data_IF_377882536165
#
_entry.id   IF_377882536165
#
_cell.length_a   1.000
_cell.length_b   1.000
_cell.length_c   1.000
_cell.angle_alpha   90.00
_cell.angle_beta   90.00
_cell.angle_gamma   90.00
#
_symmetry.space_group_name_H-M   'P 1'
#
loop_
_entity.id
_entity.type
_entity.pdbx_description
1 polymer ?
#
# COMPACT_ATOMS: atom_id res chain seq x y z
N UNK A 1 4.39 -54.21 24.01
CA UNK A 1 3.04 -53.32 24.43
C UNK A 1 2.50 -52.68 23.10
N UNK A 2 1.83 -53.31 22.48
CA UNK A 2 1.17 -53.16 21.32
C UNK A 2 -0.17 -51.53 21.39
N UNK A 3 0.16 -50.45 21.40
CA UNK A 3 -0.55 -49.94 21.40
C UNK A 3 -1.41 -49.54 20.31
N UNK A 4 -2.76 -49.69 20.36
CA UNK A 4 -3.70 -49.40 19.36
C UNK A 4 -4.33 -47.73 19.50
N UNK A 5 -3.44 -47.82 17.82
CA UNK A 5 -3.94 -46.11 17.48
C UNK A 5 -4.95 -46.36 16.19
N UNK A 6 -6.33 -47.18 16.35
CA UNK A 6 -7.33 -47.05 15.01
C UNK A 6 -8.54 -46.32 15.68
N UNK A 7 -9.17 -45.37 15.98
CA UNK A 7 -10.22 -45.05 15.84
C UNK A 7 -10.60 -43.83 15.83
N UNK A 8 -10.12 -42.93 14.40
CA UNK A 8 -10.72 -41.70 14.43
C UNK A 8 -10.52 -41.19 13.24
N UNK A 9 -10.84 -42.16 11.73
CA UNK A 9 -10.44 -41.88 10.65
C UNK A 9 -12.22 -42.08 10.44
N UNK A 10 -12.55 -41.06 9.93
CA UNK A 10 -13.50 -40.67 8.79
C UNK A 10 -13.27 -41.50 7.42
N UNK A 11 -13.82 -42.22 7.04
CA UNK A 11 -14.07 -43.31 5.88
C UNK A 11 -13.72 -42.51 4.50
N UNK A 12 -13.41 -41.49 4.35
CA UNK A 12 -13.66 -40.39 2.34
C UNK A 12 -12.45 -40.24 2.38
N UNK A 13 -11.68 -40.07 3.03
CA UNK A 13 -9.79 -39.68 2.11
C UNK A 13 -8.96 -40.50 1.68
N UNK A 14 -9.11 -40.21 0.34
CA UNK A 14 -7.88 -40.92 -0.83
C UNK A 14 -6.99 -40.00 0.00
N UNK A 15 -6.22 -40.78 0.66
CA UNK A 15 -4.90 -40.58 0.98
C UNK A 15 -3.75 -39.74 -0.06
N UNK A 16 -3.69 -38.51 -0.11
CA UNK A 16 -3.00 -37.39 -1.01
C UNK A 16 -1.80 -38.26 -0.65
N UNK A 17 -1.09 -38.32 -1.97
CA UNK A 17 0.57 -38.31 -1.52
C UNK A 17 1.45 -37.86 -1.45
N UNK A 18 1.05 -37.08 0.09
CA UNK A 18 1.93 -35.98 0.38
C UNK A 18 1.21 -35.50 1.89
N UNK A 19 0.37 -35.65 2.46
CA UNK A 19 -0.50 -35.18 3.99
C UNK A 19 0.19 -36.14 4.70
N UNK A 20 0.61 -37.28 4.55
CA UNK A 20 1.41 -37.65 5.62
C UNK A 20 2.49 -37.48 5.80
N UNK A 21 3.40 -36.89 5.24
CA UNK A 21 4.93 -36.65 5.51
C UNK A 21 4.57 -34.84 6.29
N UNK A 22 3.60 -34.69 5.78
CA UNK A 22 3.44 -32.91 6.26
C UNK A 22 2.55 -33.47 8.11
N UNK A 23 1.71 -34.32 7.92
CA UNK A 23 1.28 -34.67 8.95
C UNK A 23 2.25 -35.42 10.35
N UNK A 24 3.21 -35.84 9.87
CA UNK A 24 4.16 -36.25 10.66
C UNK A 24 5.40 -35.21 11.14
N UNK A 25 5.63 -34.44 10.65
CA UNK A 25 6.22 -33.03 10.25
C UNK A 25 5.62 -31.77 11.24
N UNK A 26 4.36 -31.92 11.61
CA UNK A 26 3.27 -31.42 12.71
C UNK A 26 3.32 -32.39 13.77
N UNK A 27 3.09 -33.84 13.59
CA UNK A 27 3.35 -34.46 14.97
C UNK A 27 4.52 -34.01 15.53
N UNK A 28 5.71 -34.10 14.59
CA UNK A 28 6.76 -34.10 15.39
C UNK A 28 7.33 -32.42 15.73
N UNK A 29 6.60 -31.62 15.49
CA UNK A 29 6.48 -30.30 16.49
C UNK A 29 5.93 -30.21 17.68
N UNK A 30 4.72 -31.31 17.54
CA UNK A 30 3.78 -31.12 18.66
C UNK A 30 4.84 -31.84 19.90
N UNK A 31 5.18 -32.80 19.77
CA UNK A 31 5.91 -33.77 20.56
C UNK A 31 6.84 -33.56 21.12
N UNK A 32 8.03 -32.48 20.15
CA UNK A 32 9.55 -32.16 20.14
C UNK A 32 10.06 -32.07 21.95
N UNK A 33 9.22 -31.39 22.38
CA UNK A 33 9.57 -31.15 24.10
C UNK A 33 9.36 -32.18 24.92
N UNK A 34 8.88 -33.50 24.17
CA UNK A 34 9.01 -34.70 25.28
C UNK A 34 9.64 -35.81 24.60
N UNK A 35 10.47 -35.88 23.46
CA UNK A 35 11.09 -36.83 22.59
C UNK A 35 12.46 -36.18 21.81
N UNK A 36 13.79 -36.20 22.45
CA UNK A 36 14.79 -35.03 21.77
C UNK A 36 14.99 -36.27 20.02
N UNK A 37 14.46 -37.07 19.88
CA UNK A 37 14.93 -37.63 18.29
C UNK A 37 13.94 -37.00 17.50
N UNK A 38 12.74 -36.68 18.22
CA UNK A 38 11.74 -35.61 17.40
C UNK A 38 12.32 -34.09 17.21
N UNK A 39 12.99 -33.44 18.47
CA UNK A 39 13.83 -32.40 18.13
C UNK A 39 14.89 -32.38 17.41
N UNK A 40 15.59 -33.47 17.51
CA UNK A 40 16.99 -33.45 16.07
C UNK A 40 16.32 -33.69 14.83
N UNK A 41 15.65 -34.40 14.97
CA UNK A 41 14.64 -34.37 13.36
C UNK A 41 14.10 -33.27 12.87
N UNK A 42 13.92 -32.44 13.68
CA UNK A 42 13.13 -30.79 13.17
C UNK A 42 14.56 -30.14 12.88
N UNK A 43 15.32 -30.25 13.46
CA UNK A 43 16.65 -29.63 13.50
C UNK A 43 17.34 -29.68 12.39
N UNK A 44 17.42 -31.00 11.90
CA UNK A 44 17.50 -31.78 10.49
C UNK A 44 17.01 -30.97 9.44
N UNK A 45 15.62 -31.31 9.58
CA UNK A 45 14.81 -30.72 8.54
C UNK A 45 15.40 -29.06 8.37
N UNK A 46 15.30 -28.41 9.22
CA UNK A 46 15.41 -27.24 9.43
C UNK A 46 16.57 -26.08 9.11
N UNK A 47 17.39 -27.17 9.18
CA UNK A 47 18.85 -26.75 8.65
C UNK A 47 18.76 -26.12 6.83
N UNK A 48 19.29 -24.98 6.74
CA UNK A 48 19.27 -24.70 5.33
C UNK A 48 19.31 -25.26 4.22
N UNK A 49 20.32 -26.32 4.18
CA UNK A 49 20.75 -26.71 2.98
C UNK A 49 20.03 -27.99 3.05
N UNK A 50 19.72 -28.70 4.15
CA UNK A 50 18.68 -29.56 4.14
C UNK A 50 16.77 -29.02 3.89
N UNK A 51 16.61 -27.89 4.02
CA UNK A 51 15.26 -27.38 3.78
C UNK A 51 15.16 -27.02 2.27
N UNK A 52 16.31 -26.50 1.76
CA UNK A 52 16.49 -26.74 0.21
C UNK A 52 16.23 -28.04 -0.63
N UNK A 53 16.63 -28.95 0.01
CA UNK A 53 16.31 -29.89 -0.80
C UNK A 53 14.24 -30.65 -0.77
N UNK A 54 13.83 -30.08 0.31
CA UNK A 54 13.24 -30.71 0.31
C UNK A 54 11.79 -30.71 -0.36
N UNK A 55 10.72 -31.36 -0.66
CA UNK A 55 9.70 -31.24 -1.12
C UNK A 55 8.57 -30.06 -0.99
N UNK A 56 8.61 -29.61 -2.30
CA UNK A 56 8.09 -28.00 -1.97
C UNK A 56 6.80 -27.75 -0.83
N UNK A 57 5.87 -28.63 -0.85
CA UNK A 57 4.87 -28.74 -0.03
C UNK A 57 5.42 -28.65 1.54
N UNK A 58 6.59 -29.86 1.98
CA UNK A 58 7.33 -29.74 3.20
C UNK A 58 8.11 -28.65 3.41
N UNK A 59 8.55 -27.43 2.70
CA UNK A 59 8.94 -26.09 2.92
C UNK A 59 8.04 -25.51 3.00
N UNK A 60 6.84 -25.43 2.60
CA UNK A 60 5.86 -24.27 2.77
C UNK A 60 5.11 -25.11 4.32
N UNK A 61 5.02 -26.50 4.48
CA UNK A 61 4.45 -26.29 5.93
C UNK A 61 5.22 -26.34 6.97
N UNK A 62 6.93 -26.37 7.26
CA UNK A 62 7.67 -25.96 7.97
C UNK A 62 7.37 -24.43 8.28
N UNK A 63 7.58 -24.05 6.77
CA UNK A 63 7.43 -22.28 7.35
C UNK A 63 5.87 -21.94 7.43
N UNK A 64 4.71 -22.52 7.40
CA UNK A 64 3.79 -22.13 7.49
C UNK A 64 3.25 -22.50 9.54
N UNK A 65 4.43 -22.98 10.14
CA UNK A 65 4.05 -23.85 11.18
C UNK A 65 5.14 -23.48 12.21
N UNK A 66 6.52 -22.18 11.88
CA UNK A 66 7.25 -21.40 12.71
C UNK A 66 6.80 -21.46 13.65
N UNK A 67 5.42 -20.76 14.19
CA UNK A 67 5.28 -20.39 15.53
C UNK A 67 5.34 -21.99 16.50
N UNK A 68 5.16 -23.07 15.68
CA UNK A 68 5.54 -24.15 16.59
C UNK A 68 7.34 -24.23 16.60
N UNK A 69 7.63 -24.23 15.97
CA UNK A 69 9.35 -24.38 15.84
C UNK A 69 9.83 -23.22 17.09
N UNK A 70 9.84 -21.78 17.34
CA UNK A 70 10.24 -21.39 18.32
C UNK A 70 9.92 -21.63 19.19
N UNK A 71 8.95 -22.72 20.01
CA UNK A 71 8.24 -23.02 21.04
C UNK A 71 9.18 -24.14 21.55
N UNK A 72 9.91 -24.87 20.40
CA UNK A 72 10.88 -25.67 20.67
C UNK A 72 12.34 -25.76 20.43
N UNK A 73 12.56 -24.93 19.82
CA UNK A 73 14.28 -24.79 19.69
C UNK A 73 14.44 -23.58 20.93
N UNK A 74 15.58 -23.65 20.94
CA UNK A 74 16.47 -22.69 22.14
C UNK A 74 16.61 -21.52 21.60
N UNK A 75 16.72 -20.34 21.63
CA UNK A 75 16.96 -18.95 21.41
C UNK A 75 18.10 -19.17 19.95
N UNK A 76 19.17 -19.50 20.84
CA UNK A 76 20.09 -19.24 19.35
C UNK A 76 20.25 -20.13 18.65
N UNK A 77 18.77 -21.10 18.34
CA UNK A 77 18.82 -21.61 17.46
C UNK A 77 17.37 -21.72 16.48
N UNK A 78 16.96 -20.32 17.49
CA UNK A 78 15.72 -19.42 16.58
C UNK A 78 16.21 -18.20 15.72
N UNK A 79 17.62 -17.82 16.27
CA UNK A 79 18.25 -16.60 15.39
C UNK A 79 18.86 -17.38 14.51
N UNK A 80 19.32 -18.18 14.52
CA UNK A 80 20.20 -19.13 13.39
C UNK A 80 18.59 -19.42 12.27
N UNK A 81 17.69 -19.96 12.67
CA UNK A 81 16.55 -20.64 11.82
C UNK A 81 15.77 -19.03 11.15
N UNK A 82 15.90 -18.25 11.82
CA UNK A 82 14.87 -16.75 11.25
C UNK A 82 16.34 -16.28 9.99
N UNK A 83 17.46 -16.35 10.83
CA UNK A 83 18.46 -15.90 9.31
C UNK A 83 18.87 -17.18 7.80
N UNK A 84 18.47 -18.35 8.46
CA UNK A 84 18.70 -18.99 7.74
C UNK A 84 17.36 -18.96 6.46
N UNK A 85 16.51 -18.50 6.99
CA UNK A 85 14.82 -18.17 6.24
C UNK A 85 15.09 -16.78 5.23
N UNK A 86 15.75 -16.00 6.11
CA UNK A 86 16.21 -15.14 5.32
C UNK A 86 17.07 -15.50 4.34
N UNK A 87 18.08 -15.75 4.66
CA UNK A 87 19.26 -16.21 3.38
C UNK A 87 18.23 -16.85 2.21
N UNK A 88 17.33 -17.64 2.55
CA UNK A 88 16.87 -18.73 1.42
C UNK A 88 15.81 -18.06 0.41
N UNK A 89 15.26 -17.25 1.34
CA UNK A 89 14.29 -15.39 0.09
C UNK A 89 15.17 -15.05 -0.22
N UNK A 90 16.85 -14.09 0.23
CA UNK A 90 17.30 -13.68 -0.39
C UNK A 90 18.25 -14.24 -1.69
N UNK A 91 18.76 -15.21 -1.40
CA UNK A 91 20.30 -15.67 -2.14
C UNK A 91 19.32 -16.90 -3.82
N UNK A 92 17.94 -17.58 -3.62
CA UNK A 92 17.93 -18.82 -3.78
C UNK A 92 16.84 -19.01 -4.90
N UNK A 93 16.14 -18.05 -3.86
CA UNK A 93 14.26 -17.65 -4.52
C UNK A 93 14.34 -17.00 -5.53
N UNK A 94 15.27 -16.28 -5.73
CA UNK A 94 15.24 -15.65 -7.64
C UNK A 94 16.10 -16.49 -8.74
N UNK A 95 16.83 -17.68 -8.28
CA UNK A 95 18.03 -18.65 -9.51
C UNK A 95 17.08 -19.76 -9.40
N UNK A 96 15.93 -20.48 -8.33
CA UNK A 96 15.41 -21.47 -8.13
C UNK A 96 14.33 -21.62 -9.11
N UNK A 97 14.43 -22.76 -10.34
CA UNK A 97 13.27 -22.88 -11.68
C UNK A 97 12.19 -23.23 -10.98
N UNK A 98 11.66 -22.54 -9.35
CA UNK A 98 9.95 -22.95 -9.47
C UNK A 98 9.18 -21.82 -10.18
N UNK A 99 8.11 -22.24 -10.63
CA UNK A 99 7.20 -21.42 -11.52
C UNK A 99 6.66 -20.65 -10.83
N UNK A 100 6.43 -19.07 -11.03
CA UNK A 100 5.43 -17.92 -10.42
C UNK A 100 4.96 -18.25 -9.26
N UNK A 101 3.95 -19.46 -9.40
CA UNK A 101 2.64 -19.85 -8.44
C UNK A 101 3.31 -20.35 -7.29
N UNK A 102 4.09 -21.41 -7.38
CA UNK A 102 5.16 -22.06 -6.52
C UNK A 102 6.11 -21.30 -5.19
N UNK A 103 7.00 -19.98 -6.32
CA UNK A 103 7.28 -18.88 -5.33
C UNK A 103 6.55 -18.34 -4.58
N UNK A 104 5.01 -17.77 -5.31
CA UNK A 104 3.88 -17.36 -4.38
C UNK A 104 3.95 -18.05 -2.85
N UNK A 105 3.35 -19.63 -3.20
CA UNK A 105 2.63 -20.20 -2.79
C UNK A 105 3.57 -20.50 -1.32
N UNK A 106 5.14 -20.48 -1.63
CA UNK A 106 6.24 -20.25 -0.37
C UNK A 106 5.83 -19.08 0.71
N UNK A 107 5.94 -18.10 -0.07
CA UNK A 107 5.94 -16.75 0.61
C UNK A 107 5.06 -16.53 1.45
N UNK A 108 3.77 -16.97 0.75
CA UNK A 108 2.66 -16.70 1.53
C UNK A 108 2.86 -17.61 2.83
N UNK A 109 2.89 -19.36 2.90
CA UNK A 109 3.50 -19.91 3.66
C UNK A 109 4.17 -19.35 4.97
N UNK A 110 5.30 -18.48 4.28
CA UNK A 110 6.15 -17.97 5.43
C UNK A 110 5.42 -16.61 6.35
N UNK A 111 4.73 -15.84 5.44
CA UNK A 111 4.15 -14.97 5.95
C UNK A 111 3.10 -15.11 6.85
N UNK A 112 2.70 -16.08 6.55
CA UNK A 112 1.48 -16.70 7.58
C UNK A 112 1.84 -17.44 9.26
N UNK A 113 3.20 -18.17 9.05
CA UNK A 113 4.54 -18.53 9.92
C UNK A 113 4.49 -17.42 10.75
N UNK A 114 5.53 -16.39 9.98
CA UNK A 114 5.97 -15.47 10.82
C UNK A 114 5.08 -14.53 11.62
N UNK A 115 3.28 -14.47 11.05
CA UNK A 115 2.34 -13.54 11.91
C UNK A 115 1.80 -14.40 12.84
N UNK A 116 2.14 -16.13 12.97
CA UNK A 116 1.65 -16.43 14.29
C UNK A 116 3.17 -16.67 15.03
N UNK A 117 4.16 -16.27 14.74
CA UNK A 117 5.77 -16.13 15.42
C UNK A 117 5.32 -14.80 16.22
N UNK A 118 4.54 -13.72 15.76
CA UNK A 118 4.43 -12.20 16.04
C UNK A 118 3.37 -12.38 16.96
N UNK A 119 2.45 -13.16 16.83
CA UNK A 119 1.15 -13.13 17.98
C UNK A 119 1.60 -13.59 19.09
N UNK A 120 2.41 -14.46 19.35
CA UNK A 120 3.17 -15.22 20.49
C UNK A 120 4.51 -14.11 20.81
N UNK A 121 5.44 -13.98 20.16
CA UNK A 121 6.38 -12.79 20.85
C UNK A 121 5.70 -11.81 21.29
N UNK A 122 4.13 -11.19 21.11
CA UNK A 122 4.29 -10.29 21.50
C UNK A 122 3.31 -10.84 23.16
N UNK A 123 3.68 -11.85 23.64
CA UNK A 123 3.41 -12.26 24.65
C UNK A 123 3.97 -12.74 25.64
N UNK A 124 5.85 -12.99 24.67
CA UNK A 124 6.62 -12.82 25.48
C UNK A 124 7.94 -11.91 25.21
N UNK A 125 8.54 -11.61 26.43
CA UNK A 125 10.09 -10.83 26.00
C UNK A 125 10.98 -11.47 25.31
N UNK A 126 11.51 -11.46 24.05
CA UNK A 126 12.45 -12.15 23.49
C UNK A 126 13.13 -12.21 22.75
N UNK A 127 14.43 -11.98 22.83
CA UNK A 127 16.13 -11.96 22.03
C UNK A 127 16.10 -11.87 20.51
N UNK A 128 14.53 -12.68 19.88
CA UNK A 128 14.92 -12.65 18.57
C UNK A 128 14.37 -11.92 17.54
N UNK A 129 13.47 -11.22 17.98
CA UNK A 129 12.83 -9.86 17.39
C UNK A 129 13.36 -9.67 15.95
N UNK A 130 14.58 -9.01 16.13
CA UNK A 130 15.52 -8.44 15.13
C UNK A 130 15.50 -9.72 13.92
N UNK A 131 16.11 -10.06 14.61
CA UNK A 131 15.79 -11.48 13.19
C UNK A 131 14.20 -11.66 12.57
N UNK A 132 13.13 -11.69 13.43
CA UNK A 132 12.28 -11.68 12.86
C UNK A 132 11.80 -10.74 11.77
N UNK A 133 11.64 -9.34 12.16
CA UNK A 133 11.94 -7.70 11.24
C UNK A 133 12.26 -8.38 10.36
N UNK A 134 14.26 -9.08 10.15
CA UNK A 134 14.72 -9.08 8.72
C UNK A 134 13.94 -9.98 8.50
N UNK A 135 13.69 -11.25 8.49
CA UNK A 135 12.38 -11.72 7.82
C UNK A 135 11.69 -11.20 6.95
N UNK A 136 10.75 -10.38 8.00
CA UNK A 136 9.74 -9.63 7.46
C UNK A 136 10.25 -8.77 6.22
N UNK A 137 11.16 -8.26 6.25
CA UNK A 137 11.86 -7.26 5.58
C UNK A 137 12.36 -7.75 4.18
N UNK A 138 12.87 -9.18 4.39
CA UNK A 138 13.49 -9.72 2.87
C UNK A 138 11.90 -10.01 2.60
N UNK A 139 10.56 -10.32 3.04
CA UNK A 139 9.55 -11.09 2.51
C UNK A 139 8.81 -9.90 1.76
N UNK A 140 9.44 -8.14 2.06
CA UNK A 140 8.69 -7.15 1.77
C UNK A 140 9.55 -6.68 0.61
N UNK A 141 10.68 -6.77 0.13
CA UNK A 141 11.27 -7.04 -0.87
C UNK A 141 11.40 -7.56 -2.34
N UNK A 142 10.50 -9.01 -1.78
CA UNK A 142 9.65 -10.33 -2.72
C UNK A 142 8.73 -9.97 -2.90
N UNK A 143 7.57 -8.96 -2.46
CA UNK A 143 6.45 -8.73 -2.85
C UNK A 143 6.76 -8.01 -4.12
N UNK A 144 6.22 -8.49 -5.47
CA UNK A 144 6.23 -8.47 -6.90
C UNK A 144 5.69 -6.86 -6.96
N UNK A 145 7.08 -6.19 -7.15
CA UNK A 145 7.07 -4.97 -8.02
C UNK A 145 6.18 -4.41 -8.99
N UNK A 146 5.64 -3.91 -8.75
CA UNK A 146 4.18 -3.31 -9.76
C UNK A 146 4.85 -3.30 -11.00
N UNK A 147 4.62 -4.16 -11.79
CA UNK A 147 5.43 -3.86 -13.09
C UNK A 147 4.27 -2.70 -13.82
N UNK A 148 5.20 -1.32 -13.78
CA UNK A 148 4.33 -0.39 -14.29
C UNK A 148 4.25 -0.78 -16.06
N UNK A 149 3.58 -1.94 -16.53
CA UNK A 149 3.63 -2.66 -17.63
C UNK A 149 1.68 -1.91 -18.02
N UNK A 150 1.66 -1.04 -18.88
CA UNK A 150 0.58 -0.81 -19.44
C UNK A 150 -0.58 -1.29 -19.28
N UNK A 151 -1.41 -0.40 -18.50
CA UNK A 151 -2.92 -0.85 -18.38
C UNK A 151 -3.56 -1.26 -19.49
N UNK A 152 -3.31 -1.70 -20.70
CA UNK A 152 -4.12 -2.10 -21.68
C UNK A 152 -4.95 -3.25 -20.84
N UNK A 153 -6.16 -3.00 -21.01
CA UNK A 153 -7.18 -3.80 -20.70
C UNK A 153 -7.31 -4.83 -21.63
N UNK A 154 -7.05 -6.22 -21.15
CA UNK A 154 -7.65 -7.29 -21.29
C UNK A 154 -7.21 -8.27 -20.05
N UNK A 155 -8.30 -9.01 -19.90
CA UNK A 155 -8.32 -10.06 -18.78
C UNK A 155 -7.08 -10.87 -18.96
N UNK A 156 -6.95 -10.52 -17.22
CA UNK A 156 -6.13 -11.62 -16.67
C UNK A 156 -7.04 -12.00 -15.23
N UNK A 157 -7.66 -13.01 -15.23
CA UNK A 157 -8.05 -14.24 -14.19
C UNK A 157 -6.95 -14.92 -13.88
N UNK A 158 -6.65 -14.84 -12.30
CA UNK A 158 -6.62 -15.50 -11.48
C UNK A 158 -5.36 -15.23 -10.74
N UNK A 159 -4.43 -14.06 -10.53
CA UNK A 159 -3.78 -13.94 -9.34
C UNK A 159 -3.83 -13.88 -8.36
N UNK A 160 -5.37 -13.30 -8.16
CA UNK A 160 -5.76 -12.36 -6.70
C UNK A 160 -6.64 -13.45 -5.85
N UNK A 161 -6.96 -14.68 -6.28
CA UNK A 161 -7.60 -15.43 -5.54
C UNK A 161 -6.93 -16.22 -4.82
N UNK A 162 -5.49 -16.83 -4.61
CA UNK A 162 -4.73 -16.81 -3.71
C UNK A 162 -4.16 -16.62 -2.60
N UNK A 163 -4.56 -15.17 -1.96
CA UNK A 163 -4.15 -14.05 -1.52
C UNK A 163 -5.29 -13.20 -0.31
N UNK A 164 -6.43 -13.53 -1.02
CA UNK A 164 -7.72 -13.45 -0.21
C UNK A 164 -7.93 -14.72 0.94
N UNK A 165 -7.68 -15.45 0.72
CA UNK A 165 -7.24 -16.73 1.50
C UNK A 165 -6.68 -16.47 2.91
N UNK A 166 -6.19 -15.77 2.87
CA UNK A 166 -5.22 -14.97 4.34
C UNK A 166 -5.73 -13.82 4.80
N UNK A 167 -5.99 -13.18 3.43
CA UNK A 167 -7.05 -12.10 4.55
C UNK A 167 -8.10 -11.95 5.32
N UNK A 168 -8.56 -13.07 5.25
CA UNK A 168 -10.18 -13.24 5.79
C UNK A 168 -9.49 -13.11 7.38
N UNK A 169 -8.22 -13.66 7.99
CA UNK A 169 -7.96 -13.99 9.22
C UNK A 169 -7.72 -12.38 9.94
N UNK A 170 -7.22 -11.66 9.09
CA UNK A 170 -6.22 -10.50 9.01
C UNK A 170 -7.41 -9.50 10.06
N UNK A 171 -9.15 -9.74 9.55
CA UNK A 171 -10.14 -9.22 9.91
C UNK A 171 -10.53 -9.17 11.89
N UNK A 172 -9.87 -10.16 12.38
CA UNK A 172 -10.56 -10.69 13.81
C UNK A 172 -9.46 -9.52 14.37
N UNK A 173 -8.39 -9.21 14.68
CA UNK A 173 -7.68 -8.79 15.33
C UNK A 173 -6.43 -7.77 15.79
N UNK A 174 -6.28 -6.89 14.23
CA UNK A 174 -5.70 -5.87 14.24
C UNK A 174 -5.53 -4.99 15.34
N UNK A 175 -4.94 -5.41 16.25
CA UNK A 175 -4.44 -3.70 16.70
C UNK A 175 -2.71 -4.02 16.51
N UNK A 176 -2.46 -3.19 15.28
CA UNK A 176 -1.23 -2.43 15.12
C UNK A 176 -0.02 -3.48 14.83
N UNK A 177 -0.13 -4.23 13.47
CA UNK A 177 1.14 -4.72 13.26
C UNK A 177 2.07 -3.19 13.18
N UNK A 178 3.62 -3.19 13.56
CA UNK A 178 3.91 -2.06 14.25
C UNK A 178 3.32 -0.79 14.74
N UNK A 179 4.16 -1.04 15.71
CA UNK A 179 3.95 0.34 16.56
C UNK A 179 5.34 1.18 16.08
N UNK A 180 5.10 1.70 15.05
CA UNK A 180 5.92 2.74 14.31
C UNK A 180 5.61 4.26 14.98
N UNK A 181 5.64 4.16 16.37
CA UNK A 181 5.49 5.31 17.18
C UNK A 181 6.77 6.00 17.13
N UNK A 182 6.75 6.91 16.30
CA UNK A 182 7.47 8.30 16.07
C UNK A 182 8.59 9.17 15.13
N UNK A 183 6.65 9.53 14.26
CA UNK A 183 7.52 10.75 13.28
C UNK A 183 8.07 11.61 14.32
N UNK A 184 8.56 12.33 13.49
CA UNK A 184 9.93 13.56 13.95
C UNK A 184 11.46 13.50 15.03
N UNK A 185 12.44 12.78 13.94
CA UNK A 185 13.69 13.66 14.18
C UNK A 185 14.50 13.14 13.09
N UNK A 186 14.87 14.16 12.36
CA UNK A 186 16.41 13.89 11.83
C UNK A 186 16.43 13.65 10.38
N UNK A 187 16.80 14.59 9.53
CA UNK A 187 17.51 15.06 8.38
C UNK A 187 18.08 13.60 7.27
N UNK A 188 18.05 12.80 7.74
CA UNK A 188 18.07 11.40 6.62
C UNK A 188 17.64 10.41 6.51
N UNK A 189 15.90 11.01 7.06
CA UNK A 189 15.05 9.79 7.53
C UNK A 189 13.69 10.04 6.03
N UNK A 190 13.82 11.12 5.01
CA UNK A 190 12.63 10.89 3.96
C UNK A 190 12.64 9.88 2.80
N UNK A 191 13.95 9.13 2.97
CA UNK A 191 14.13 7.44 1.98
C UNK A 191 13.32 6.50 2.55
N UNK A 192 13.80 6.10 3.84
CA UNK A 192 13.13 5.34 5.18
C UNK A 192 11.96 5.36 5.57
N UNK A 193 10.79 6.62 5.57
CA UNK A 193 9.87 6.96 5.65
C UNK A 193 9.07 6.34 4.24
N UNK A 194 9.58 7.18 3.28
CA UNK A 194 8.97 6.88 1.68
C UNK A 194 8.65 5.03 1.55
N UNK A 195 9.85 4.64 1.75
CA UNK A 195 9.96 3.10 1.59
C UNK A 195 8.89 2.48 2.85
N UNK A 196 8.49 2.90 3.78
CA UNK A 196 7.83 2.51 4.87
C UNK A 196 6.15 2.74 4.88
N UNK A 197 6.18 4.00 3.69
CA UNK A 197 4.47 4.19 2.88
C UNK A 197 4.25 3.44 2.19
N UNK A 198 5.42 2.96 1.17
CA UNK A 198 5.23 2.29 -0.15
C UNK A 198 4.91 0.90 0.42
N UNK A 199 5.60 0.01 1.51
CA UNK A 199 5.48 -1.43 1.95
C UNK A 199 3.98 -1.42 2.60
N UNK A 200 3.15 -0.27 3.34
CA UNK A 200 1.94 -0.05 3.92
C UNK A 200 0.86 0.33 2.42
N UNK A 201 1.03 0.95 1.44
CA UNK A 201 0.11 1.19 0.65
C UNK A 201 0.23 -0.36 -0.39
N UNK A 202 1.68 -1.07 -0.93
CA UNK A 202 1.25 -2.46 -1.19
C UNK A 202 0.50 -3.67 -0.34
N UNK A 203 0.39 -3.68 1.08
CA UNK A 203 0.16 -4.11 2.29
C UNK A 203 -1.45 -3.94 2.11
N UNK A 204 -1.92 -2.57 1.69
CA UNK A 204 -3.34 -2.03 1.65
C UNK A 204 -3.82 -2.56 0.18
N UNK A 205 -3.13 -2.62 -1.14
CA UNK A 205 -3.39 -3.51 -1.95
C UNK A 205 -4.20 -4.50 -1.83
N UNK A 206 -2.84 -5.67 -1.53
CA UNK A 206 -3.03 -6.87 -0.93
C UNK A 206 -4.54 -7.59 -0.07
N UNK A 207 -5.21 -6.71 0.69
CA UNK A 207 -5.84 -6.61 1.44
C UNK A 207 -5.20 -6.90 2.57
N UNK A 208 -4.30 -7.31 2.97
CA UNK A 208 -3.60 -7.72 4.76
C UNK A 208 -3.68 -6.68 4.98
N UNK A 209 -3.86 -4.91 4.97
CA UNK A 209 -4.33 -4.05 6.21
C UNK A 209 -5.21 -3.28 5.84
N UNK A 210 -6.23 -2.38 6.59
CA UNK A 210 -7.49 -1.75 6.37
C UNK A 210 -6.99 -0.54 5.55
N UNK A 211 -8.08 -0.33 4.45
CA UNK A 211 -7.38 1.38 3.74
C UNK A 211 -7.72 2.47 4.30
N UNK A 212 -8.32 2.12 5.90
CA UNK A 212 -8.28 3.34 6.57
C UNK A 212 -6.49 3.97 7.24
N UNK A 213 -5.75 2.97 6.86
CA UNK A 213 -4.15 3.30 7.67
C UNK A 213 -3.79 3.92 6.65
N UNK A 214 -3.94 3.86 5.07
CA UNK A 214 -3.40 5.03 4.30
C UNK A 214 -4.20 6.34 4.17
N UNK A 215 -5.18 6.62 4.78
CA UNK A 215 -6.13 7.62 5.13
C UNK A 215 -5.58 8.46 5.89
N UNK A 216 -4.37 8.01 7.04
CA UNK A 216 -4.15 8.52 8.24
C UNK A 216 -2.79 9.39 7.50
N UNK A 217 -2.40 8.90 6.35
CA UNK A 217 -1.14 9.60 5.45
C UNK A 217 -1.03 10.29 4.50
N UNK A 218 -2.87 11.00 4.17
CA UNK A 218 -3.01 11.58 3.01
C UNK A 218 -2.11 12.78 3.15
N UNK A 219 -2.30 13.57 4.40
CA UNK A 219 -1.38 14.63 4.83
C UNK A 219 0.17 14.59 4.50
N UNK A 220 0.72 14.09 4.58
CA UNK A 220 1.80 13.81 4.65
C UNK A 220 2.27 13.80 2.88
N UNK A 221 1.72 12.32 2.29
CA UNK A 221 2.12 12.60 1.13
C UNK A 221 1.49 13.62 -0.11
N UNK A 222 0.17 14.30 0.19
CA UNK A 222 -0.13 14.87 -0.59
C UNK A 222 0.84 16.40 -0.17
N UNK A 223 1.21 16.84 0.81
CA UNK A 223 2.00 17.70 1.17
C UNK A 223 3.40 17.07 1.26
N UNK A 224 4.11 16.62 0.07
CA UNK A 224 5.23 15.97 -0.46
C UNK A 224 5.81 16.81 -1.56
N UNK A 225 7.19 16.77 -2.12
CA UNK A 225 7.26 17.60 -3.29
C UNK A 225 7.27 16.10 -4.62
N UNK A 226 6.32 16.64 -5.49
CA UNK A 226 6.03 15.85 -6.18
C UNK A 226 7.33 14.84 -7.25
N UNK A 227 8.16 15.75 -6.94
CA UNK A 227 9.03 14.39 -8.02
C UNK A 227 9.52 13.50 -6.88
N UNK A 228 9.51 13.47 -5.99
CA UNK A 228 10.37 12.36 -4.64
C UNK A 228 8.65 11.37 -4.54
N UNK A 229 7.53 11.40 -4.96
CA UNK A 229 6.79 10.75 -4.37
C UNK A 229 5.46 10.27 -6.03
N UNK A 230 5.78 10.84 -6.97
CA UNK A 230 5.28 10.51 -8.01
C UNK A 230 4.68 8.88 -7.60
N UNK A 231 5.51 8.15 -8.35
CA UNK A 231 5.03 6.51 -8.40
C UNK A 231 4.49 6.02 -7.03
N UNK A 232 4.73 6.46 -5.94
CA UNK A 232 3.73 5.99 -4.40
C UNK A 232 2.46 6.82 -4.74
N UNK A 233 2.13 8.13 -5.46
CA UNK A 233 0.38 8.40 -5.30
C UNK A 233 0.06 7.27 -6.79
N UNK A 234 0.79 6.82 -7.79
CA UNK A 234 0.52 6.20 -8.57
C UNK A 234 0.09 4.48 -7.58
N UNK A 235 0.84 4.16 -6.63
CA UNK A 235 0.26 2.91 -6.16
C UNK A 235 -0.24 3.41 -5.40
N UNK A 236 -0.66 4.27 -4.34
CA UNK A 236 -2.21 4.58 -3.90
C UNK A 236 -3.69 4.42 -4.40
N UNK A 237 -3.45 5.51 -5.53
CA UNK A 237 -4.49 5.20 -6.53
C UNK A 237 -5.04 3.87 -6.85
N UNK A 238 -3.88 3.00 -7.58
CA UNK A 238 -4.14 1.74 -7.65
C UNK A 238 -4.55 0.74 -6.31
N UNK A 239 -4.49 0.80 -5.16
CA UNK A 239 -4.82 0.35 -4.12
C UNK A 239 -6.07 0.77 -3.86
N UNK A 240 -6.35 2.21 -4.03
CA UNK A 240 -7.89 2.64 -3.86
C UNK A 240 -9.06 2.10 -5.17
N UNK A 241 -8.42 1.81 -6.22
CA UNK A 241 -9.20 1.43 -7.20
C UNK A 241 -10.64 0.60 -7.19
N UNK A 242 -10.42 -0.63 -6.04
CA UNK A 242 -10.91 -1.54 -5.83
C UNK A 242 -11.58 -1.18 -4.16
N UNK A 243 -11.42 0.31 -3.83
CA UNK A 243 -12.38 0.88 -2.64
C UNK A 243 -13.87 1.17 -2.93
N UNK A 244 -14.45 0.91 -1.99
CA UNK A 244 -15.70 1.30 -2.08
C UNK A 244 -16.11 3.25 -2.46
N UNK A 245 -16.88 3.47 -3.41
CA UNK A 245 -17.22 5.06 -4.06
C UNK A 245 -17.25 5.95 -2.97
N UNK A 246 -18.14 5.48 -1.95
CA UNK A 246 -18.19 6.87 -0.54
C UNK A 246 -16.55 7.12 -0.16
N UNK A 247 -15.21 5.81 -0.19
CA UNK A 247 -14.47 6.14 -0.34
C UNK A 247 -13.62 7.34 -0.84
N UNK A 248 -13.51 6.65 -2.08
CA UNK A 248 -13.17 7.42 -3.44
C UNK A 248 -13.65 9.07 -3.04
N UNK A 249 -14.65 9.25 -2.96
CA UNK A 249 -15.38 10.39 -3.22
C UNK A 249 -14.56 11.05 -1.70
N UNK A 250 -14.68 10.72 -0.75
CA UNK A 250 -13.67 11.08 0.46
C UNK A 250 -12.45 11.77 0.09
N UNK A 251 -11.44 10.38 -0.70
CA UNK A 251 -9.85 11.04 -1.30
C UNK A 251 -9.95 12.08 -1.77
N UNK A 252 -11.03 12.08 -2.58
CA UNK A 252 -10.86 13.39 -3.63
C UNK A 252 -11.39 15.17 -2.91
N UNK A 253 -12.07 14.74 -2.18
CA UNK A 253 -12.48 15.67 -1.09
C UNK A 253 -11.54 16.58 -0.48
N UNK A 254 -10.76 15.52 0.12
CA UNK A 254 -9.70 15.43 1.02
C UNK A 254 -8.13 16.55 0.49
N UNK A 255 -7.82 15.56 -0.64
CA UNK A 255 -7.18 16.06 -1.63
C UNK A 255 -7.04 17.20 -2.04
N UNK A 256 -8.57 17.98 -2.10
CA UNK A 256 -8.52 19.18 -2.79
C UNK A 256 -8.42 19.91 -1.57
N UNK A 257 -9.20 19.75 -0.48
CA UNK A 257 -8.77 20.27 0.86
C UNK A 257 -7.24 20.48 1.62
N UNK A 258 -6.81 19.30 1.07
CA UNK A 258 -4.78 19.39 1.14
C UNK A 258 -4.37 20.29 0.91
N UNK A 259 -5.02 20.53 -0.58
CA UNK A 259 -4.24 21.67 -1.85
C UNK A 259 -4.33 23.09 -1.42
N UNK A 260 -5.47 23.27 -0.61
CA UNK A 260 -5.67 24.77 -0.03
C UNK A 260 -5.00 25.13 1.22
N UNK A 261 -3.96 24.23 1.56
CA UNK A 261 -3.43 24.36 2.86
C UNK A 261 -2.00 23.83 2.20
N UNK A 262 -1.80 23.17 1.87
CA UNK A 262 -0.15 22.32 1.34
C UNK A 262 0.87 23.55 1.09
N UNK A 263 2.35 23.30 0.86
CA UNK A 263 3.40 23.95 0.58
C UNK A 263 3.54 23.43 -0.73
N UNK A 264 3.09 22.45 -1.47
CA UNK A 264 2.93 21.85 -2.84
C UNK A 264 1.46 21.49 -3.28
N UNK A 265 0.90 22.50 -3.84
CA UNK A 265 -0.12 22.04 -4.44
C UNK A 265 -0.59 21.58 -5.45
N UNK A 266 0.56 21.43 -6.17
CA UNK A 266 1.14 20.48 -7.27
C UNK A 266 0.61 19.16 -7.05
N UNK A 267 0.97 18.71 -5.59
CA UNK A 267 1.21 16.97 -5.62
C UNK A 267 -0.61 16.84 -5.40
N UNK A 268 -0.93 17.56 -4.53
CA UNK A 268 -2.53 17.29 -4.50
C UNK A 268 -2.90 17.09 -5.84
N UNK A 269 -3.42 18.30 -6.52
CA UNK A 269 -3.81 18.18 -8.02
C UNK A 269 -3.28 17.33 -8.87
N UNK A 270 -1.80 16.92 -8.76
CA UNK A 270 -1.65 15.15 -9.69
C UNK A 270 -2.15 14.11 -8.73
N UNK A 271 -2.51 14.20 -7.58
CA UNK A 271 -3.17 12.89 -7.09
C UNK A 271 -4.34 13.06 -7.24
N UNK A 272 -5.72 14.18 -6.94
CA UNK A 272 -6.71 14.58 -8.17
C UNK A 272 -6.10 13.71 -9.62
N UNK A 273 -5.91 14.45 -10.38
CA UNK A 273 -5.75 14.00 -11.64
C UNK A 273 -5.91 12.45 -11.79
N UNK A 274 -5.22 11.62 -10.84
CA UNK A 274 -4.62 10.00 -10.70
C UNK A 274 -5.95 9.96 -10.27
N UNK A 275 -6.99 9.67 -9.80
CA UNK A 275 -7.99 9.65 -8.65
C UNK A 275 -9.28 9.78 -9.65
N UNK A 276 -8.94 11.24 -10.34
CA UNK A 276 -10.33 11.42 -10.93
C UNK A 276 -9.76 10.50 -12.65
N UNK A 277 -9.32 10.58 -12.90
CA UNK A 277 -8.88 9.86 -13.98
C UNK A 277 -9.58 8.25 -14.65
N UNK A 278 -8.56 7.82 -13.11
CA UNK A 278 -9.52 6.15 -12.55
C UNK A 278 -10.89 5.87 -12.88
N UNK A 279 -11.54 7.01 -12.09
CA UNK A 279 -13.10 6.76 -11.44
C UNK A 279 -13.95 7.77 -12.97
N UNK A 280 -13.61 8.10 -13.66
CA UNK A 280 -13.91 8.89 -14.74
C UNK A 280 -14.10 7.82 -15.94
N UNK A 281 -15.32 8.01 -16.79
CA UNK A 281 -15.56 7.51 -18.12
C UNK A 281 -14.45 7.56 -19.39
N UNK A 282 -13.43 8.36 -19.20
CA UNK A 282 -12.04 8.51 -19.89
C UNK A 282 -10.32 7.60 -19.31
N UNK A 283 -10.75 6.96 -18.17
CA UNK A 283 -9.81 6.55 -17.56
C UNK A 283 -9.03 5.71 -18.59
N UNK A 284 -9.37 4.90 -19.31
CA UNK A 284 -8.54 3.84 -20.47
C UNK A 284 -7.44 4.79 -21.52
N UNK A 285 -7.84 6.32 -21.34
CA UNK A 285 -7.41 6.54 -22.84
C UNK A 285 -6.23 8.08 -21.67
N UNK A 286 -6.13 7.89 -20.45
CA UNK A 286 -5.41 8.90 -20.10
C UNK A 286 -3.61 8.32 -19.82
N UNK A 287 -2.85 9.04 -20.26
CA UNK A 287 -1.29 8.96 -20.19
C UNK A 287 -0.89 9.08 -19.05
N UNK A 288 -0.34 8.30 -18.52
CA UNK A 288 0.78 8.38 -16.49
C UNK A 288 1.82 9.68 -16.62
N UNK A 289 1.91 10.43 -17.58
CA UNK A 289 2.69 11.95 -17.83
C UNK A 289 2.41 13.25 -16.34
N UNK A 290 2.65 13.40 -15.75
CA UNK A 290 2.53 14.48 -14.94
C UNK A 290 1.72 15.88 -15.56
N UNK A 291 1.79 16.23 -16.29
CA UNK A 291 1.62 17.35 -16.90
C UNK A 291 0.34 17.22 -17.79
N UNK A 292 0.68 15.83 -18.23
CA UNK A 292 -0.47 15.65 -19.57
C UNK A 292 -1.48 15.46 -18.63
N UNK A 293 -1.50 14.84 -17.65
CA UNK A 293 -2.67 14.26 -16.17
C UNK A 293 -3.38 15.52 -15.93
N UNK A 294 -2.52 16.67 -15.32
CA UNK A 294 -3.14 18.05 -15.02
C UNK A 294 -4.04 18.54 -16.07
N UNK A 295 -3.30 18.72 -17.51
CA UNK A 295 -4.13 19.27 -18.38
C UNK A 295 -5.33 18.54 -18.90
N UNK A 296 -5.85 17.23 -18.58
CA UNK A 296 -6.67 16.52 -18.42
C UNK A 296 -7.76 16.66 -17.50
N UNK A 297 -7.37 17.32 -16.60
CA UNK A 297 -8.06 17.96 -15.36
C UNK A 297 -9.70 18.52 -15.86
N UNK A 298 -9.16 19.63 -16.81
CA UNK A 298 -10.38 19.83 -16.69
C UNK A 298 -11.36 18.86 -17.91
N UNK A 299 -11.41 18.24 -17.99
CA UNK A 299 -12.15 16.92 -18.49
C UNK A 299 -12.84 16.10 -17.86
N UNK A 300 -11.80 15.27 -16.77
CA UNK A 300 -11.69 14.39 -16.27
C UNK A 300 -12.77 15.05 -14.74
N UNK A 301 -12.25 15.47 -14.12
CA UNK A 301 -13.09 16.13 -12.77
C UNK A 301 -14.39 16.83 -13.24
N UNK A 302 -14.76 17.65 -14.42
CA UNK A 302 -16.08 17.50 -14.67
C UNK A 302 -16.30 15.97 -14.81
N UNK A 303 -16.22 15.61 -15.35
CA UNK A 303 -16.83 14.00 -16.39
C UNK A 303 -17.40 13.45 -14.80
N UNK A 304 -16.24 13.36 -14.05
CA UNK A 304 -16.76 12.62 -12.83
C UNK A 304 -17.87 13.03 -11.60
N UNK A 305 -17.45 14.69 -11.85
CA UNK A 305 -18.26 15.39 -10.59
C UNK A 305 -19.83 15.33 -10.96
N UNK A 306 -20.17 15.60 -12.69
CA UNK A 306 -21.62 15.38 -12.96
C UNK A 306 -22.33 14.35 -12.75
N UNK A 307 -21.38 12.74 -12.50
CA UNK A 307 -21.91 11.83 -12.40
C UNK A 307 -23.03 11.73 -10.97
N UNK A 308 -24.19 11.45 -10.81
CA UNK A 308 -25.16 11.43 -9.85
C UNK A 308 -24.46 10.46 -8.82
N UNK A 309 -23.71 9.84 -8.50
CA UNK A 309 -22.76 8.82 -7.56
C UNK A 309 -21.70 9.81 -6.91
N UNK A 310 -21.46 11.51 -7.63
CA UNK A 310 -20.67 11.80 -6.78
C UNK A 310 -21.53 13.18 -6.74
N UNK A 311 -22.26 13.43 -6.64
CA UNK A 311 -23.15 14.79 -6.43
C UNK A 311 -23.15 15.15 -5.23
N UNK A 312 -23.07 14.31 -4.54
CA UNK A 312 -23.42 14.77 -3.17
C UNK A 312 -22.23 15.21 -2.38
N UNK A 313 -21.17 15.31 -3.30
CA UNK A 313 -20.06 16.30 -2.55
C UNK A 313 -19.54 16.88 -3.97
N UNK A 314 -20.55 17.47 -4.95
CA UNK A 314 -19.78 18.30 -5.65
C UNK A 314 -19.35 19.63 -5.70
N UNK A 315 -20.54 20.71 -4.62
CA UNK A 315 -20.66 21.46 -4.44
C UNK A 315 -19.52 22.44 -3.17
N UNK A 316 -19.41 20.95 -1.97
CA UNK A 316 -18.23 21.34 -1.38
C UNK A 316 -16.97 21.32 -2.25
N UNK A 317 -16.58 20.08 -2.77
CA UNK A 317 -15.59 19.99 -3.61
C UNK A 317 -15.06 21.44 -4.61
N UNK A 318 -15.72 21.84 -5.38
CA UNK A 318 -15.79 22.85 -6.22
C UNK A 318 -15.52 24.16 -5.21
N UNK A 319 -15.78 24.08 -4.58
CA UNK A 319 -16.03 25.62 -4.13
C UNK A 319 -14.22 25.37 -3.08
N UNK A 320 -14.09 24.17 -2.15
CA UNK A 320 -12.74 24.10 -1.78
C UNK A 320 -11.49 24.22 -3.41
N UNK A 321 -12.24 23.74 -4.39
CA UNK A 321 -11.48 23.47 -5.45
C UNK A 321 -11.24 25.26 -6.04
N UNK A 322 -12.03 25.89 -5.53
CA UNK A 322 -11.88 27.26 -6.40
C UNK A 322 -10.73 27.70 -5.34
N UNK A 323 -11.05 27.42 -3.81
CA UNK A 323 -10.03 28.44 -2.86
C UNK A 323 -8.84 28.28 -3.19
N UNK A 324 -8.55 26.86 -3.78
CA UNK A 324 -7.12 26.27 -3.97
C UNK A 324 -6.19 27.23 -5.37
N UNK A 325 -7.48 27.27 -6.41
CA UNK A 325 -6.95 28.11 -7.44
C UNK A 325 -6.90 29.39 -7.00
N UNK A 326 -8.08 29.95 -6.05
CA UNK A 326 -8.05 31.48 -5.78
C UNK A 326 -5.96 31.91 -4.83
N UNK A 327 -5.90 30.79 -4.36
CA UNK A 327 -4.55 30.59 -3.60
C UNK A 327 -3.35 30.96 -4.33
N UNK A 328 -3.44 30.21 -5.54
CA UNK A 328 -2.09 29.71 -5.98
C UNK A 328 -2.56 31.25 -7.58
N UNK A 329 -3.51 31.66 -7.55
CA UNK A 329 -3.68 32.91 -8.30
C UNK A 329 -3.06 34.19 -7.40
N UNK A 330 -3.33 34.16 -6.45
CA UNK A 330 -2.79 35.61 -5.59
C UNK A 330 -1.17 35.15 -4.99
N UNK A 331 -0.78 33.77 -5.15
CA UNK A 331 0.65 33.46 -5.14
C UNK A 331 1.44 34.11 -6.36
N UNK A 332 0.86 33.52 -7.72
CA UNK A 332 1.71 33.69 -8.78
C UNK A 332 1.54 35.77 -8.97
N UNK A 333 0.58 35.80 -8.90
CA UNK A 333 0.38 37.28 -8.70
C UNK A 333 0.99 38.18 -7.81
N UNK A 334 1.94 37.81 -7.11
CA UNK A 334 2.88 38.35 -5.94
C UNK A 334 1.65 39.51 -5.45
N UNK A 335 0.56 38.83 -4.82
CA UNK A 335 -0.52 39.75 -3.88
C UNK A 335 -0.33 38.92 -2.92
N UNK A 336 -0.06 39.38 -1.88
CA UNK A 336 -0.55 38.83 -0.44
C UNK A 336 -1.89 38.44 -0.23
N UNK A 337 -2.25 37.04 0.06
CA UNK A 337 -3.00 36.84 0.85
C UNK A 337 -4.19 37.69 1.00
N UNK A 338 -5.24 37.36 0.69
CA UNK A 338 -6.45 38.50 1.62
C UNK A 338 -6.70 38.01 3.30
N UNK A 339 -6.71 39.07 4.43
CA UNK A 339 -6.37 38.52 5.45
C UNK A 339 -7.18 37.76 6.28
N UNK A 340 -7.81 36.97 5.62
CA UNK A 340 -9.01 35.76 6.23
C UNK A 340 -8.46 34.50 5.90
N UNK A 341 -7.28 34.38 5.26
CA UNK A 341 -6.33 33.35 5.48
C UNK A 341 -5.52 32.69 5.67
N UNK A 342 -5.32 33.13 7.48
CA UNK A 342 -3.96 32.95 8.13
C UNK A 342 -3.35 31.55 8.41
N UNK A 343 -4.64 30.58 7.85
CA UNK A 343 -4.40 28.79 8.32
C UNK A 343 -3.28 28.02 7.00
N UNK A 344 -3.28 28.79 5.94
CA UNK A 344 -2.40 27.97 5.35
C UNK A 344 -1.38 28.30 5.14
N UNK A 345 -0.11 27.18 5.15
CA UNK A 345 1.60 27.45 4.62
C UNK A 345 1.64 27.94 3.72
N UNK A 346 2.79 28.69 3.31
CA UNK A 346 3.96 29.11 2.02
C UNK A 346 3.44 28.43 0.94
N UNK A 347 3.49 28.45 -0.16
CA UNK A 347 3.36 27.84 -1.39
C UNK A 347 5.48 27.46 -1.27
N UNK A 348 6.21 26.49 -1.39
CA UNK A 348 7.03 26.42 -1.45
C UNK A 348 7.67 27.13 -3.13
N UNK A 349 8.98 27.84 -2.94
CA UNK A 349 9.53 28.07 -3.75
C UNK A 349 9.74 27.49 -5.00
N UNK A 350 9.95 25.89 -4.94
CA UNK A 350 10.14 24.88 -6.23
C UNK A 350 8.94 24.84 -7.17
N UNK A 351 7.32 25.05 -6.69
CA UNK A 351 6.46 25.30 -7.02
C UNK A 351 6.78 26.13 -8.51
N UNK A 352 7.49 27.57 -8.33
CA UNK A 352 7.63 28.33 -9.18
C UNK A 352 7.42 28.29 -10.73
N UNK A 353 7.98 27.31 -11.07
CA UNK A 353 7.93 26.60 -12.93
C UNK A 353 7.04 26.35 -13.07
N UNK A 354 6.29 25.82 -12.04
CA UNK A 354 4.51 24.75 -12.49
C UNK A 354 3.79 25.93 -12.70
N UNK A 355 3.88 26.99 -11.67
CA UNK A 355 2.66 27.62 -10.96
C UNK A 355 1.77 28.43 -12.16
N UNK A 356 2.00 28.93 -12.92
CA UNK A 356 1.41 29.58 -14.54
C UNK A 356 0.35 28.29 -14.95
N UNK A 357 1.28 26.86 -15.07
CA UNK A 357 0.68 26.55 -15.62
C UNK A 357 -0.52 25.46 -14.65
N UNK A 358 -0.51 25.80 -13.73
CA UNK A 358 -1.11 24.72 -12.46
C UNK A 358 -2.87 26.19 -12.36
N UNK A 359 -2.34 27.76 -12.56
CA UNK A 359 -3.19 27.97 -12.36
C UNK A 359 -4.23 28.54 -13.50
N UNK A 360 -3.53 28.03 -14.45
CA UNK A 360 -4.15 27.56 -15.98
C UNK A 360 -5.54 26.52 -16.23
N UNK A 361 -4.58 25.57 -15.76
CA UNK A 361 -5.59 24.38 -15.87
C UNK A 361 -6.44 24.42 -14.59
N UNK A 362 -5.95 24.89 -13.75
CA UNK A 362 -7.39 24.93 -12.11
C UNK A 362 -8.33 26.19 -12.71
N UNK A 363 -8.01 27.25 -13.66
CA UNK A 363 -8.93 28.00 -13.79
C UNK A 363 -10.13 27.62 -14.59
N UNK A 364 -9.41 26.64 -15.88
CA UNK A 364 -10.07 25.96 -17.05
C UNK A 364 -11.04 24.69 -16.39
N UNK A 365 -10.29 24.32 -15.32
CA UNK A 365 -11.37 23.45 -14.48
C UNK A 365 -12.71 24.04 -13.67
N UNK A 366 -12.09 25.12 -12.84
CA UNK A 366 -13.03 25.52 -12.73
C UNK A 366 -14.27 26.31 -13.45
N UNK A 367 -14.06 26.61 -14.60
CA UNK A 367 -14.77 27.01 -15.65
C UNK A 367 -15.64 25.89 -15.47
N UNK A 368 -15.29 25.06 -16.10
CA UNK A 368 -16.17 23.39 -16.30
C UNK A 368 -17.12 22.89 -15.82
N UNK A 369 -16.87 23.30 -13.90
CA UNK A 369 -17.54 23.50 -12.84
C UNK A 369 -18.16 24.40 -12.65
N UNK A 370 -18.25 25.65 -13.27
CA UNK A 370 -18.51 26.89 -12.65
C UNK A 370 -19.97 26.63 -12.33
N UNK A 371 -20.93 25.98 -13.01
CA UNK A 371 -22.84 25.55 -12.60
C UNK A 371 -22.56 25.34 -10.88
N UNK A 372 -21.70 24.45 -10.27
CA UNK A 372 -21.47 24.53 -8.46
C UNK A 372 -20.63 25.54 -8.10
N UNK A 373 -20.74 26.70 -8.58
CA UNK A 373 -20.26 27.92 -7.65
C UNK A 373 -21.15 29.10 -7.52
N UNK A 374 -21.19 29.87 -6.38
CA UNK A 374 -21.98 31.20 -6.58
C UNK A 374 -21.94 31.65 -7.20
N UNK A 375 -23.22 33.37 -7.42
CA UNK A 375 -22.41 33.65 -8.61
C UNK A 375 -21.27 34.64 -8.68
N UNK A 376 -21.15 34.92 -7.21
CA UNK A 376 -20.14 36.30 -7.05
C UNK A 376 -18.86 35.20 -7.16
N UNK A 377 -18.57 33.91 -6.95
CA UNK A 377 -17.10 33.32 -7.41
C UNK A 377 -17.16 33.23 -9.03
N UNK A 378 -18.45 33.14 -9.63
CA UNK A 378 -18.56 33.20 -10.90
C UNK A 378 -17.69 34.09 -11.45
N UNK A 379 -18.05 35.75 -10.95
CA UNK A 379 -18.03 37.11 -11.59
C UNK A 379 -16.24 36.74 -11.54
N UNK A 380 -15.88 36.56 -10.00
CA UNK A 380 -14.62 36.44 -9.83
C UNK A 380 -13.65 35.90 -10.91
N UNK A 381 -13.80 34.63 -11.36
CA UNK A 381 -13.57 33.63 -12.26
C UNK A 381 -13.09 34.77 -13.52
N UNK A 382 -14.29 34.83 -13.74
CA UNK A 382 -14.07 35.70 -15.60
C UNK A 382 -13.16 37.50 -15.32
N UNK A 383 -12.80 37.27 -14.30
CA UNK A 383 -12.20 38.78 -13.91
C UNK A 383 -10.47 38.44 -13.43
N UNK A 384 -10.72 36.92 -13.19
CA UNK A 384 -8.75 36.65 -13.22
C UNK A 384 -8.22 36.98 -14.33
N UNK A 385 -8.44 36.24 -15.94
CA UNK A 385 -7.97 36.18 -16.74
C UNK A 385 -7.93 37.48 -17.07
N UNK A 386 -8.40 38.66 -17.09
CA UNK A 386 -8.57 40.00 -17.51
C UNK A 386 -7.63 40.89 -16.93
N UNK A 387 -6.78 40.12 -15.65
CA UNK A 387 -5.57 40.58 -14.85
C UNK A 387 -4.50 40.09 -15.57
N UNK A 388 -4.08 38.92 -16.11
CA UNK A 388 -2.92 37.83 -16.24
C UNK A 388 -2.44 38.31 -17.36
N UNK A 389 -3.73 38.46 -18.81
CA UNK A 389 -3.51 39.01 -20.00
C UNK A 389 -3.53 40.79 -20.02
N UNK A 390 -3.19 40.75 -19.36
CA UNK A 390 -2.30 42.85 -18.74
C UNK A 390 -0.49 42.29 -18.32
N UNK A 391 -0.10 41.30 -17.76
CA UNK A 391 0.61 41.55 -17.89
C UNK A 391 1.49 40.62 -18.77
N UNK A 392 1.36 40.10 -19.93
CA UNK A 392 1.88 39.71 -20.97
C UNK A 392 2.16 40.26 -22.20
N UNK A 393 2.21 41.47 -21.54
CA UNK A 393 2.11 42.61 -23.32
C UNK A 393 2.95 43.97 -21.99
#
# INVERSE_FOLDING_TARGET
>A
MRLKCLRWLSPDSALKRGALREECVQFSIAHANQFDPLLTFLDELSDLTRFRTLELNLQSCLLFHLAGLIKVFSGSRIEKLFDDIAEYFCSEFLCQGYSPDQKSSLRISCWVGLYQCLEEAALSSVEYISNLEKCIEVLFHLLPASESANFTGVHLPNTCRGMACGSSMLGKGSRGLVPLGDLVQGGSQSNEVLKKIQAKVKLVRMGSIPLTELGRLKAYMLNSKSKDIWNLLVEVVAALQYADGSFKRQWLVDAVEISCVSSYPSTALLFLGLLSGSCCKYGSLLTLDQLSLLSDLPVTLPSLVTEPSWEVVAESFVSSLWTSTERIYYWVAEKGLPDNTSIAQPIDGSEKDIASFLLHVMYHTCICLKEYLPLEKQLRLANMLTQNLRKEK
#
